data_IF_668603374171
#
_entry.id   IF_668603374171
#
_cell.length_a   1.000
_cell.length_b   1.000
_cell.length_c   1.000
_cell.angle_alpha   90.00
_cell.angle_beta   90.00
_cell.angle_gamma   90.00
#
_symmetry.space_group_name_H-M   'P 1'
#
loop_
_entity.id
_entity.type
_entity.pdbx_description
1 polymer ?
#
# COMPACT_ATOMS: atom_id res chain seq x y z
N UNK A 1 -0.98 26.28 -16.25
CA UNK A 1 -1.07 25.35 -15.56
C UNK A 1 -1.75 24.61 -17.01
N UNK A 2 -1.88 24.48 -18.33
CA UNK A 2 -2.45 24.21 -19.41
C UNK A 2 -0.62 23.69 -19.87
N UNK A 3 0.08 24.95 -20.14
CA UNK A 3 1.60 24.66 -20.06
C UNK A 3 1.95 23.50 -19.71
N UNK A 4 1.90 23.50 -18.08
CA UNK A 4 2.94 22.56 -17.46
C UNK A 4 2.35 21.06 -17.74
N UNK A 5 1.12 21.06 -17.84
CA UNK A 5 0.26 19.65 -17.88
C UNK A 5 1.32 19.12 -19.16
N UNK A 6 0.85 19.62 -20.38
CA UNK A 6 1.55 19.30 -21.59
C UNK A 6 3.58 18.94 -21.78
N UNK A 7 3.90 19.86 -20.84
CA UNK A 7 5.18 19.45 -20.41
C UNK A 7 5.54 17.96 -20.29
N UNK A 8 4.36 17.81 -18.78
CA UNK A 8 4.43 16.35 -18.12
C UNK A 8 3.74 14.99 -18.99
N UNK A 9 2.94 15.63 -19.73
CA UNK A 9 2.56 14.76 -20.98
C UNK A 9 3.35 14.46 -22.08
N UNK A 10 4.68 15.39 -22.60
CA UNK A 10 5.55 15.15 -23.41
C UNK A 10 6.68 14.40 -22.64
N UNK A 11 7.17 14.43 -21.06
CA UNK A 11 7.48 13.74 -20.67
C UNK A 11 7.78 12.45 -20.56
N UNK A 12 6.38 11.95 -20.51
CA UNK A 12 6.46 10.64 -20.73
C UNK A 12 6.17 9.64 -21.89
N UNK A 13 5.44 11.07 -23.08
CA UNK A 13 5.44 10.29 -24.63
C UNK A 13 6.83 10.54 -25.50
N UNK A 14 7.63 11.10 -24.55
CA UNK A 14 8.93 11.07 -25.43
C UNK A 14 9.69 9.66 -24.81
N UNK A 15 9.12 9.54 -23.85
CA UNK A 15 10.37 8.21 -22.77
C UNK A 15 9.17 7.16 -22.14
N UNK A 16 8.99 6.43 -23.27
CA UNK A 16 8.35 4.94 -23.74
C UNK A 16 8.83 4.19 -22.19
N UNK A 17 10.29 4.10 -21.73
CA UNK A 17 10.48 2.70 -21.06
C UNK A 17 9.92 3.59 -19.56
N UNK A 18 10.21 4.41 -19.63
CA UNK A 18 9.86 4.95 -17.98
C UNK A 18 8.06 5.07 -17.58
N UNK A 19 7.86 5.59 -18.89
CA UNK A 19 6.07 5.61 -19.11
C UNK A 19 5.71 4.38 -18.71
N UNK A 20 6.09 3.29 -19.07
CA UNK A 20 5.55 1.34 -18.88
C UNK A 20 6.17 1.34 -17.62
N UNK A 21 7.35 1.90 -17.22
CA UNK A 21 8.04 1.13 -16.11
C UNK A 21 6.76 1.80 -14.87
N UNK A 22 6.75 3.13 -15.23
CA UNK A 22 5.64 3.86 -14.13
C UNK A 22 4.32 3.25 -14.15
N UNK A 23 3.47 3.19 -15.35
CA UNK A 23 2.28 2.40 -15.40
C UNK A 23 2.48 0.78 -14.37
N UNK A 24 3.19 -0.12 -14.60
CA UNK A 24 3.43 -1.51 -13.79
C UNK A 24 3.08 -0.74 -12.63
N UNK A 25 4.22 0.09 -11.89
CA UNK A 25 4.03 0.44 -10.30
C UNK A 25 2.87 1.00 -10.32
N UNK A 26 2.01 1.65 -11.02
CA UNK A 26 0.65 2.40 -10.85
C UNK A 26 -0.36 1.38 -10.71
N UNK A 27 -0.20 0.39 -11.59
CA UNK A 27 -1.24 -0.83 -11.23
C UNK A 27 -1.25 -2.20 -9.96
N UNK A 28 0.09 -1.79 -9.26
CA UNK A 28 0.54 -2.55 -8.41
C UNK A 28 -0.56 -1.73 -6.69
N UNK A 29 -0.34 -0.63 -7.17
CA UNK A 29 -1.15 0.37 -6.32
C UNK A 29 -2.54 0.29 -5.87
N UNK A 30 -2.94 0.23 -4.97
CA UNK A 30 -4.53 0.02 -4.30
C UNK A 30 -4.94 1.39 -4.61
N UNK A 31 -6.54 1.72 -5.02
CA UNK A 31 -7.14 2.88 -4.68
C UNK A 31 -7.36 3.53 -3.00
N UNK A 32 -6.69 4.37 -3.41
CA UNK A 32 -6.03 5.06 -1.68
C UNK A 32 -7.07 5.78 -1.38
N UNK A 33 -8.33 6.73 -2.64
CA UNK A 33 -8.83 7.73 -1.99
C UNK A 33 -10.35 6.78 -1.34
N UNK A 34 -10.48 6.01 -2.49
CA UNK A 34 -11.43 4.98 -2.05
C UNK A 34 -11.18 4.22 -0.30
N UNK A 35 -9.94 4.13 -0.13
CA UNK A 35 -9.40 3.09 1.19
C UNK A 35 -9.11 4.43 2.60
N UNK A 36 -9.28 5.59 1.75
CA UNK A 36 -9.73 6.85 2.93
C UNK A 36 -11.01 6.74 3.14
N UNK A 37 -11.69 6.85 2.50
CA UNK A 37 -13.03 7.04 2.50
C UNK A 37 -13.48 6.12 3.79
N UNK A 38 -13.39 4.98 3.05
CA UNK A 38 -13.81 3.70 3.72
C UNK A 38 -13.07 3.97 5.38
N UNK A 39 -11.78 4.21 5.49
CA UNK A 39 -11.11 4.32 6.83
C UNK A 39 -12.20 5.67 7.74
N UNK A 40 -12.34 6.99 7.11
CA UNK A 40 -12.94 7.75 7.72
C UNK A 40 -14.42 7.37 8.37
N UNK A 41 -14.94 6.77 7.36
CA UNK A 41 -16.41 5.88 7.98
C UNK A 41 -16.67 4.57 8.87
N UNK A 42 -14.59 4.20 9.25
CA UNK A 42 -14.99 3.09 9.95
C UNK A 42 -15.36 1.46 9.37
N UNK A 43 -15.35 1.96 8.24
CA UNK A 43 -15.99 0.40 7.09
C UNK A 43 -14.67 -0.13 6.41
N UNK A 44 -13.30 0.22 6.80
CA UNK A 44 -12.04 -0.64 6.69
C UNK A 44 -12.16 -1.99 7.10
N UNK A 45 -11.85 -2.90 5.79
CA UNK A 45 -11.60 -4.41 6.47
C UNK A 45 -9.69 -4.77 6.25
N UNK A 46 -9.66 -5.96 7.05
CA UNK A 46 -8.23 -6.27 6.95
C UNK A 46 -7.56 -6.17 5.52
N UNK A 47 -8.45 -6.85 4.51
CA UNK A 47 -7.86 -6.97 3.09
C UNK A 47 -7.23 -5.49 2.64
N UNK A 48 -8.38 -4.69 3.41
CA UNK A 48 -7.83 -2.89 2.26
C UNK A 48 -6.44 -2.71 2.80
N UNK A 49 -6.58 -3.02 4.44
CA UNK A 49 -4.88 -2.78 4.66
C UNK A 49 -3.80 -3.46 4.16
N UNK A 50 -4.14 -4.89 3.87
CA UNK A 50 -2.95 -5.53 3.05
C UNK A 50 -2.76 -4.90 2.24
N UNK A 51 -3.45 -4.26 1.18
CA UNK A 51 -3.75 -3.79 -0.25
C UNK A 51 -3.03 -2.46 -0.06
N UNK A 52 -3.31 -1.08 1.10
CA UNK A 52 -2.42 -0.34 1.59
C UNK A 52 -1.30 -0.58 2.13
N UNK A 53 -0.90 -1.73 2.13
CA UNK A 53 0.73 -2.52 2.84
C UNK A 53 1.47 -2.48 1.40
N UNK A 54 0.89 -3.33 0.16
CA UNK A 54 0.95 -3.44 -0.60
C UNK A 54 1.54 -2.43 -1.63
N UNK A 55 0.97 -1.11 -1.49
CA UNK A 55 0.65 0.41 -2.11
C UNK A 55 2.20 0.92 -1.40
N UNK A 56 2.30 1.18 -0.24
CA UNK A 56 3.98 1.63 0.17
C UNK A 56 4.93 0.90 0.36
N UNK A 57 4.58 -1.06 -0.04
CA UNK A 57 5.99 -1.08 -0.96
C UNK A 57 6.58 -0.28 -2.08
N UNK A 58 5.34 -0.42 -3.12
CA UNK A 58 5.59 -0.19 -4.53
C UNK A 58 6.16 1.54 -4.13
N UNK A 59 5.52 2.34 -3.67
CA UNK A 59 6.10 4.08 -3.47
C UNK A 59 7.59 4.49 -3.76
N UNK A 60 8.55 3.26 -2.80
CA UNK A 60 9.65 3.60 -3.07
C UNK A 60 10.10 3.45 -4.78
N UNK A 61 10.11 2.36 -5.16
CA UNK A 61 10.63 2.07 -6.61
C UNK A 61 9.45 3.48 -7.56
N UNK A 62 8.41 3.11 -7.47
CA UNK A 62 7.80 4.42 -7.67
C UNK A 62 8.36 5.87 -7.94
N UNK A 63 8.86 6.20 -6.50
CA UNK A 63 9.19 7.44 -6.51
C UNK A 63 10.52 7.72 -7.41
N UNK A 64 11.46 6.80 -7.27
CA UNK A 64 12.73 6.26 -7.70
C UNK A 64 12.25 6.91 -9.27
N UNK A 65 11.62 5.39 -10.01
CA UNK A 65 11.23 5.70 -11.49
C UNK A 65 11.08 7.32 -12.15
N UNK A 66 10.54 8.14 -10.93
CA UNK A 66 9.46 9.32 -11.34
C UNK A 66 10.51 10.78 -10.78
N UNK A 67 11.69 10.21 -10.45
CA UNK A 67 12.55 11.12 -10.05
C UNK A 67 13.95 11.08 -10.73
N UNK A 68 13.82 10.80 -12.10
CA UNK A 68 14.86 10.68 -13.12
C UNK A 68 15.08 12.12 -13.68
N UNK A 69 15.65 12.40 -13.74
CA UNK A 69 16.63 13.69 -14.37
C UNK A 69 15.23 14.29 -15.68
N UNK A 70 15.58 12.78 -16.46
CA UNK A 70 14.58 12.76 -17.89
C UNK A 70 13.20 13.62 -17.59
N UNK A 71 13.01 13.34 -16.85
CA UNK A 71 11.39 13.54 -16.25
C UNK A 71 11.18 14.95 -15.99
N UNK A 72 11.89 15.75 -16.05
CA UNK A 72 11.40 17.56 -15.88
C UNK A 72 10.59 17.94 -14.75
N UNK A 73 9.83 18.72 -15.40
CA UNK A 73 8.41 19.05 -14.12
C UNK A 73 7.77 17.56 -13.44
N UNK A 74 7.74 16.51 -13.75
CA UNK A 74 7.20 15.26 -13.25
C UNK A 74 8.05 15.07 -12.52
N UNK A 75 9.66 15.16 -12.13
CA UNK A 75 10.20 14.68 -10.26
C UNK A 75 9.63 16.16 -9.37
N UNK A 76 9.23 17.10 -9.53
CA UNK A 76 8.17 17.40 -8.79
C UNK A 76 6.96 16.36 -7.73
N UNK A 77 6.15 16.31 -9.24
CA UNK A 77 5.52 15.33 -8.26
C UNK A 77 5.80 14.21 -7.86
N UNK A 78 6.88 13.79 -8.09
CA UNK A 78 7.78 12.64 -7.19
C UNK A 78 8.23 12.73 -5.95
N UNK A 79 8.73 14.41 -5.66
CA UNK A 79 8.51 14.91 -4.28
C UNK A 79 8.15 15.03 -3.26
N UNK A 80 6.40 15.04 -4.16
CA UNK A 80 5.31 14.77 -2.83
C UNK A 80 5.12 13.63 -2.66
N UNK A 81 5.40 11.98 -3.02
CA UNK A 81 5.29 11.24 -3.04
C UNK A 81 6.06 10.89 -1.31
N UNK A 82 5.27 10.71 -0.39
CA UNK A 82 5.76 10.64 0.72
C UNK A 82 5.60 8.82 1.08
N UNK A 83 6.90 8.40 1.77
CA UNK A 83 6.78 6.52 1.71
C UNK A 83 6.51 6.26 2.90
N UNK A 84 6.17 6.74 3.88
CA UNK A 84 5.51 5.99 5.15
C UNK A 84 6.26 4.77 5.73
N UNK A 85 7.70 4.68 5.84
CA UNK A 85 8.46 3.58 6.06
C UNK A 85 8.01 2.82 7.49
N UNK A 86 7.64 3.72 8.44
CA UNK A 86 7.47 2.65 9.81
C UNK A 86 6.08 2.22 9.61
N UNK A 87 4.95 2.80 8.74
CA UNK A 87 3.45 2.31 8.74
C UNK A 87 3.50 1.69 7.58
N UNK A 88 4.56 1.33 6.48
CA UNK A 88 4.31 0.00 5.73
C UNK A 88 5.25 -0.79 6.59
N UNK A 89 6.00 -0.66 7.25
CA UNK A 89 7.17 -1.99 8.36
C UNK A 89 5.39 -2.61 9.32
N UNK A 90 4.84 -2.03 9.95
CA UNK A 90 4.15 -1.61 10.68
C UNK A 90 2.78 -2.73 10.22
N UNK A 91 2.59 -2.84 9.16
CA UNK A 91 1.73 -3.16 8.23
C UNK A 91 1.87 -4.94 8.20
N UNK A 92 3.21 -4.70 7.62
CA UNK A 92 3.77 -5.92 7.09
C UNK A 92 3.67 -6.82 8.36
N UNK A 93 4.22 -6.33 9.68
CA UNK A 93 4.61 -7.03 10.58
C UNK A 93 3.40 -7.53 11.59
N UNK A 94 2.30 -6.92 11.32
CA UNK A 94 0.71 -7.36 12.00
C UNK A 94 0.10 -7.78 11.34
N UNK A 95 0.08 -7.62 9.71
CA UNK A 95 -1.23 -8.63 8.97
C UNK A 95 -0.80 -9.41 8.50
N UNK A 96 -1.73 -10.71 8.57
CA UNK A 96 -1.44 -11.73 7.48
C UNK A 96 -1.41 -11.58 5.70
N UNK A 97 -0.66 -12.14 5.68
CA UNK A 97 -1.32 -11.90 3.72
C UNK A 97 -2.17 -11.94 3.06
N UNK A 98 -3.59 -13.27 3.69
CA UNK A 98 -4.23 -13.12 3.30
C UNK A 98 -5.60 -13.18 4.08
N UNK A 99 -5.64 -12.15 4.80
CA UNK A 99 -6.81 -12.24 6.50
C UNK A 99 -8.19 -12.13 5.58
N UNK A 100 -8.94 -12.54 6.93
CA UNK A 100 -10.37 -12.65 5.96
C UNK A 100 -11.19 -11.10 6.18
N UNK A 101 -12.11 -11.27 5.21
CA UNK A 101 -12.64 -9.78 5.27
C UNK A 101 -13.66 -9.39 6.54
N UNK A 102 -14.27 -10.22 7.02
CA UNK A 102 -15.02 -9.83 8.37
C UNK A 102 -14.00 -9.92 9.68
N UNK A 103 -13.95 -8.97 10.47
CA UNK A 103 -12.76 -9.00 11.75
C UNK A 103 -13.31 -9.69 12.68
N UNK A 104 -14.61 -10.10 12.36
CA UNK A 104 -14.90 -10.96 13.67
C UNK A 104 -14.39 -12.50 13.51
N UNK A 105 -13.66 -12.98 12.11
CA UNK A 105 -13.62 -14.17 11.70
C UNK A 105 -12.47 -14.76 11.80
N UNK A 106 -11.40 -13.40 12.67
CA UNK A 106 -9.66 -13.57 13.04
C UNK A 106 -9.09 -13.96 12.34
N UNK A 107 -7.96 -14.59 12.68
CA UNK A 107 -6.88 -14.98 11.78
C UNK A 107 -5.98 -13.63 11.00
N UNK A 108 -6.26 -12.79 11.51
CA UNK A 108 -6.14 -10.93 10.41
C UNK A 108 -4.50 -10.63 10.96
N UNK A 109 -4.14 -11.06 12.16
CA UNK A 109 -2.63 -10.79 12.79
C UNK A 109 -1.69 -12.31 12.53
N UNK A 110 -0.45 -11.42 12.63
CA UNK A 110 0.50 -12.54 12.71
C UNK A 110 0.84 -12.97 14.03
N UNK A 111 1.07 -14.34 13.69
CA UNK A 111 1.74 -15.16 15.54
C UNK A 111 3.06 -14.42 15.73
N UNK A 112 3.41 -13.75 16.83
CA UNK A 112 3.97 -13.21 17.42
C UNK A 112 3.90 -11.56 17.53
N UNK A 113 3.11 -10.86 16.67
CA UNK A 113 2.49 -9.71 17.01
C UNK A 113 2.09 -9.44 18.09
N UNK A 114 1.43 -10.13 18.77
CA UNK A 114 1.12 -9.92 19.99
C UNK A 114 0.80 -10.64 20.89
N UNK A 115 1.80 -11.28 22.00
CA UNK A 115 1.66 -12.36 22.58
C UNK A 115 0.69 -12.70 23.32
N UNK A 116 -0.16 -12.30 23.85
CA UNK A 116 -1.63 -11.57 24.70
C UNK A 116 -2.82 -12.55 23.89
N UNK A 117 -2.43 -12.23 22.57
CA UNK A 117 -3.86 -12.42 21.78
C UNK A 117 -3.03 -13.85 20.71
N UNK A 118 -1.86 -14.43 20.80
CA UNK A 118 -1.66 -15.85 20.14
C UNK A 118 -2.10 -16.76 21.36
N UNK A 119 -1.71 -16.00 22.41
CA UNK A 119 -2.31 -16.89 23.64
C UNK A 119 -3.61 -17.29 23.61
N UNK A 120 -4.72 -16.18 23.27
CA UNK A 120 -6.18 -16.36 23.63
C UNK A 120 -6.51 -17.30 22.12
N UNK A 121 -5.69 -16.87 21.20
CA UNK A 121 -5.91 -18.05 19.47
C UNK A 121 -5.81 -19.37 20.39
N UNK A 122 -4.80 -19.40 20.94
CA UNK A 122 -4.37 -21.34 21.20
C UNK A 122 -5.28 -21.80 21.96
N UNK A 123 -5.81 -21.28 23.12
CA UNK A 123 -6.45 -21.43 24.33
C UNK A 123 -7.97 -21.48 23.61
N UNK A 124 -8.60 -20.69 22.88
CA UNK A 124 -9.58 -21.52 21.92
C UNK A 124 -9.88 -22.75 20.87
N UNK A 125 -8.28 -22.61 20.24
CA UNK A 125 -7.98 -23.80 19.21
C UNK A 125 -8.35 -25.36 19.93
N UNK A 126 -7.30 -25.20 21.09
CA UNK A 126 -6.75 -26.33 22.17
C UNK A 126 -8.00 -26.97 22.82
N UNK A 127 -8.56 -25.83 23.24
CA UNK A 127 -10.25 -25.35 24.08
C UNK A 127 -11.41 -26.27 22.87
N UNK A 128 -11.50 -26.58 21.73
CA UNK A 128 -12.20 -27.66 20.90
C UNK A 128 -11.80 -28.83 20.44
N UNK A 129 -10.97 -28.93 20.87
CA UNK A 129 -9.96 -30.47 20.69
C UNK A 129 -10.43 -31.64 22.23
N UNK A 130 -11.07 -31.35 22.78
CA UNK A 130 -11.84 -31.97 24.47
C UNK A 130 -13.41 -32.29 24.44
#
# INVERSE_FOLDING_TARGET
>A
EIEDRLAKVEAFYSRHRIREATRVLLRRTCDLQRLLAKLACGTVNPRDLVALSATLQVLPELRAELFREELGSVAELAGEINLFPKLSALLVTALQEDPPLVVTEGNIFREGYHQELDELIRATRDGKQW
#
